data_IF_332746575213
#
_entry.id   IF_332746575213
#
_cell.length_a   1.000
_cell.length_b   1.000
_cell.length_c   1.000
_cell.angle_alpha   90.00
_cell.angle_beta   90.00
_cell.angle_gamma   90.00
#
_symmetry.space_group_name_H-M   'P 1'
#
loop_
_entity.id
_entity.type
_entity.pdbx_description
1 polymer ?
#
# COMPACT_ATOMS: atom_id res chain seq x y z
N UNK A 1 -2.78 -1.01 21.67
CA UNK A 1 -3.22 0.02 21.41
C UNK A 1 -4.26 0.41 19.94
N UNK A 2 -4.41 1.60 20.04
CA UNK A 2 -5.40 1.50 18.95
C UNK A 2 -4.82 3.34 18.11
N UNK A 3 -4.98 3.10 16.52
CA UNK A 3 -4.68 4.52 16.17
C UNK A 3 -5.65 4.73 15.21
N UNK A 4 -6.71 6.20 15.24
CA UNK A 4 -7.21 6.69 14.47
C UNK A 4 -6.95 6.54 13.35
N UNK A 5 -7.39 6.31 12.46
CA UNK A 5 -7.07 6.31 10.78
C UNK A 5 -8.33 6.71 9.60
N UNK A 6 -8.73 7.62 9.86
CA UNK A 6 -9.45 8.35 9.12
C UNK A 6 -11.06 7.79 9.60
N UNK A 7 -10.92 8.35 11.09
CA UNK A 7 -12.46 7.95 11.82
C UNK A 7 -12.72 6.65 11.89
N UNK A 8 -11.72 5.82 12.27
CA UNK A 8 -11.95 4.01 12.45
C UNK A 8 -10.83 4.26 13.29
N UNK A 9 -10.95 3.59 14.55
CA UNK A 9 -9.97 2.43 15.16
C UNK A 9 -9.60 1.90 14.65
N UNK A 10 -7.87 1.74 14.44
CA UNK A 10 -7.63 0.45 13.79
C UNK A 10 -6.46 -0.21 15.50
N UNK A 11 -6.78 -1.44 15.54
CA UNK A 11 -5.92 -1.66 16.38
C UNK A 11 -4.91 -1.86 16.11
N UNK A 12 -3.57 -1.50 17.21
CA UNK A 12 -2.45 -1.67 16.64
C UNK A 12 -1.42 -2.72 17.59
N UNK A 13 -0.51 -3.62 16.89
CA UNK A 13 0.29 -4.52 17.63
C UNK A 13 1.95 -4.32 17.29
N UNK A 14 2.76 -4.24 17.80
CA UNK A 14 4.26 -4.43 17.68
C UNK A 14 4.86 -5.69 16.81
N UNK A 15 5.11 -6.11 16.29
CA UNK A 15 6.22 -6.51 15.12
C UNK A 15 6.79 -7.53 16.00
N UNK A 16 7.61 -6.19 16.94
CA UNK A 16 8.84 -6.78 17.80
C UNK A 16 8.15 -8.19 18.84
N UNK A 17 6.73 -7.67 19.57
CA UNK A 17 6.28 -8.21 20.47
C UNK A 17 5.52 -9.47 20.14
N UNK A 18 4.60 -9.62 18.84
CA UNK A 18 4.36 -10.89 18.24
C UNK A 18 5.29 -12.08 18.09
N UNK A 19 6.73 -11.23 17.48
CA UNK A 19 7.77 -12.39 17.40
C UNK A 19 8.52 -12.90 18.44
N UNK A 20 8.20 -12.15 19.65
CA UNK A 20 9.11 -12.27 20.95
C UNK A 20 10.24 -11.79 20.56
N UNK A 21 10.67 -10.55 19.64
CA UNK A 21 12.20 -10.47 19.42
C UNK A 21 12.61 -9.56 20.77
N UNK A 22 13.94 -9.71 20.99
CA UNK A 22 13.86 -8.91 22.56
C UNK A 22 13.68 -7.23 21.78
N UNK A 23 13.57 -6.38 22.80
CA UNK A 23 13.63 -4.67 22.13
C UNK A 23 15.23 -4.47 21.98
N UNK A 24 15.19 -3.99 20.86
CA UNK A 24 16.69 -3.95 20.01
C UNK A 24 17.59 -2.93 20.77
N UNK A 25 18.65 -2.80 20.48
CA UNK A 25 19.39 -2.04 21.54
C UNK A 25 19.10 -0.40 21.51
N UNK A 26 18.74 -0.20 20.07
CA UNK A 26 17.81 1.24 19.60
C UNK A 26 16.41 1.40 20.11
N UNK A 27 15.77 0.21 21.09
CA UNK A 27 14.58 0.59 21.90
C UNK A 27 14.68 1.58 23.08
N UNK A 28 14.00 2.51 23.49
CA UNK A 28 14.08 3.87 23.91
C UNK A 28 14.08 3.35 25.55
N UNK A 29 13.71 1.94 25.69
CA UNK A 29 13.66 1.91 27.61
C UNK A 29 14.51 0.25 27.88
N UNK A 30 16.35 0.52 27.33
CA UNK A 30 17.10 -0.09 28.09
C UNK A 30 17.69 1.12 28.69
N UNK A 31 17.64 0.98 30.48
CA UNK A 31 18.05 1.51 30.84
C UNK A 31 19.77 1.33 31.01
N UNK A 32 20.12 2.81 30.80
CA UNK A 32 21.78 3.16 30.83
C UNK A 32 21.76 4.38 30.65
N UNK A 33 21.26 5.56 31.24
CA UNK A 33 22.03 6.91 31.49
C UNK A 33 21.92 7.75 30.19
N UNK A 34 20.74 9.12 30.88
CA UNK A 34 20.98 10.23 30.44
C UNK A 34 20.04 10.81 29.88
N UNK A 35 19.41 11.76 29.31
CA UNK A 35 18.18 12.38 28.08
C UNK A 35 18.53 12.00 27.39
N UNK A 36 18.67 11.20 26.42
CA UNK A 36 19.05 11.33 24.99
C UNK A 36 18.05 11.85 24.22
N UNK A 37 17.69 13.10 23.73
CA UNK A 37 17.23 14.05 22.65
C UNK A 37 16.86 13.06 21.94
N UNK A 38 15.63 12.50 21.44
CA UNK A 38 15.49 11.55 20.66
C UNK A 38 15.02 12.53 19.48
N UNK A 39 16.51 11.80 18.04
CA UNK A 39 16.27 12.70 16.78
C UNK A 39 14.71 12.52 16.56
N UNK A 40 14.06 14.00 16.13
CA UNK A 40 13.12 13.58 15.05
C UNK A 40 12.73 12.93 14.33
N UNK A 41 13.82 12.29 13.66
CA UNK A 41 13.97 11.59 12.53
C UNK A 41 13.78 9.77 12.43
N UNK A 42 13.06 9.55 13.96
CA UNK A 42 12.79 7.97 14.44
C UNK A 42 11.75 7.84 13.96
N UNK A 43 11.43 7.85 12.91
CA UNK A 43 9.86 7.51 12.25
C UNK A 43 9.23 5.80 12.51
N UNK A 44 8.42 5.64 13.62
CA UNK A 44 7.78 4.46 13.64
C UNK A 44 7.00 4.09 12.32
N UNK A 45 6.97 3.19 12.12
CA UNK A 45 5.65 3.20 10.44
C UNK A 45 4.87 2.19 11.02
N UNK A 46 3.72 2.20 10.20
CA UNK A 46 2.45 1.50 10.57
C UNK A 46 2.26 0.61 9.36
N UNK A 47 2.31 -0.70 9.19
CA UNK A 47 1.54 -0.92 8.03
C UNK A 47 0.35 -1.93 8.55
N UNK A 48 -0.68 -1.01 7.79
CA UNK A 48 -2.32 -2.21 7.33
C UNK A 48 -2.49 -2.90 6.72
N UNK A 49 -2.82 -4.17 7.58
CA UNK A 49 -2.93 -5.43 7.04
C UNK A 49 -4.40 -5.65 6.85
N UNK A 50 -5.17 -6.65 6.45
CA UNK A 50 -6.15 -7.02 6.37
C UNK A 50 -6.99 -8.14 5.65
N UNK A 51 -7.23 -8.95 7.19
CA UNK A 51 -7.96 -10.60 6.89
C UNK A 51 -8.87 -10.69 7.30
N UNK A 52 -9.92 -11.26 5.84
CA UNK A 52 -10.83 -11.39 5.89
C UNK A 52 -11.88 -9.94 6.06
N UNK A 53 -12.49 -9.90 7.17
CA UNK A 53 -13.10 -8.51 7.75
C UNK A 53 -12.24 -8.13 8.53
N UNK A 54 -10.98 -8.55 9.13
CA UNK A 54 -10.47 -8.17 10.26
C UNK A 54 -9.55 -7.03 9.48
N UNK A 55 -9.27 -5.94 10.48
CA UNK A 55 -8.43 -4.69 9.81
C UNK A 55 -7.34 -4.54 11.04
N UNK A 56 -5.99 -4.29 10.74
CA UNK A 56 -5.40 -4.23 12.00
C UNK A 56 -3.77 -3.63 11.61
N UNK A 57 -3.28 -2.69 12.57
CA UNK A 57 -1.97 -2.02 11.82
C UNK A 57 -0.91 -2.53 12.79
N UNK A 58 0.44 -3.13 11.83
CA UNK A 58 1.61 -3.73 12.54
C UNK A 58 2.48 -2.46 12.56
N UNK A 59 3.27 -2.10 13.74
CA UNK A 59 4.69 -1.37 14.05
C UNK A 59 5.68 -2.05 13.60
N UNK A 60 6.34 -1.35 12.74
CA UNK A 60 7.78 -1.65 12.57
C UNK A 60 8.56 -0.66 12.28
N UNK A 61 9.93 -1.30 12.44
CA UNK A 61 10.79 0.10 12.77
C UNK A 61 11.13 0.88 11.54
N UNK A 62 11.20 -0.11 10.20
CA UNK A 62 11.16 0.88 9.17
C UNK A 62 10.83 0.07 7.86
N UNK A 63 10.66 0.47 6.74
CA UNK A 63 10.32 -0.05 5.11
C UNK A 63 11.13 0.04 4.25
N UNK A 64 11.42 -1.14 3.71
CA UNK A 64 12.67 -0.79 2.53
C UNK A 64 11.95 -0.97 1.36
N UNK A 65 12.12 -0.84 0.14
CA UNK A 65 11.38 -0.80 -1.08
C UNK A 65 11.09 -2.28 -1.14
N UNK A 66 9.94 -2.27 -2.60
CA UNK A 66 9.65 -3.47 -2.85
C UNK A 66 10.81 -4.49 -3.63
N UNK A 67 10.95 -5.55 -2.96
CA UNK A 67 11.75 -6.36 -4.11
C UNK A 67 11.38 -7.89 -4.37
N UNK A 68 11.73 -7.99 -5.69
CA UNK A 68 11.20 -9.39 -6.10
C UNK A 68 12.14 -10.79 -5.47
N UNK A 69 11.45 -11.52 -4.87
CA UNK A 69 12.03 -12.53 -4.29
C UNK A 69 11.55 -14.12 -4.53
N UNK A 70 12.43 -14.99 -4.71
CA UNK A 70 11.95 -16.49 -4.73
C UNK A 70 11.70 -16.99 -3.15
N UNK A 71 10.15 -17.08 -2.88
CA UNK A 71 9.74 -18.07 -1.39
C UNK A 71 10.45 -19.08 -1.06
N UNK A 72 10.65 -19.76 -0.36
CA UNK A 72 10.98 -21.17 0.30
C UNK A 72 10.21 -21.71 1.40
N UNK A 73 9.87 -22.32 1.37
CA UNK A 73 8.99 -23.15 2.48
C UNK A 73 9.73 -23.33 3.84
N UNK A 74 8.75 -22.73 5.00
CA UNK A 74 9.79 -22.64 6.07
C UNK A 74 10.14 -23.90 6.55
N UNK A 75 10.93 -24.06 7.54
CA UNK A 75 11.62 -25.49 7.43
C UNK A 75 10.63 -25.96 8.21
N UNK A 76 10.96 -27.54 8.99
CA UNK A 76 9.83 -27.99 9.21
C UNK A 76 9.66 -27.49 10.96
N UNK A 77 11.03 -27.54 11.56
CA UNK A 77 11.25 -26.81 12.72
C UNK A 77 10.95 -25.53 12.95
N UNK A 78 10.30 -24.81 12.30
CA UNK A 78 9.87 -23.38 12.83
C UNK A 78 8.38 -23.57 12.40
N UNK A 79 7.91 -24.25 11.77
CA UNK A 79 5.88 -24.77 11.25
C UNK A 79 5.21 -24.25 12.52
N UNK A 80 5.58 -24.90 14.05
CA UNK A 80 5.16 -23.88 14.83
C UNK A 80 4.87 -22.17 15.12
N UNK A 81 5.62 -21.61 14.13
CA UNK A 81 5.41 -20.29 14.32
C UNK A 81 4.59 -20.25 13.31
N UNK A 82 3.20 -19.69 13.62
CA UNK A 82 2.34 -19.37 12.72
C UNK A 82 3.09 -17.80 11.72
N UNK A 83 3.35 -17.10 12.30
CA UNK A 83 3.65 -15.70 11.96
C UNK A 83 4.08 -15.75 10.05
N UNK A 84 4.82 -17.25 9.98
CA UNK A 84 5.31 -16.90 9.06
C UNK A 84 5.48 -17.90 7.70
N UNK A 85 5.14 -17.64 6.99
CA UNK A 85 4.58 -18.45 5.33
C UNK A 85 5.88 -18.89 4.51
N UNK A 86 7.06 -18.20 4.91
CA UNK A 86 8.34 -18.59 4.13
C UNK A 86 9.45 -17.52 4.55
N UNK A 87 10.76 -18.40 4.24
CA UNK A 87 11.98 -17.67 4.00
C UNK A 87 12.15 -17.34 2.41
N UNK A 88 13.07 -16.33 2.54
CA UNK A 88 13.99 -16.42 1.63
C UNK A 88 15.51 -16.16 1.52
N UNK A 89 16.66 -16.30 0.89
CA UNK A 89 17.61 -15.79 0.97
C UNK A 89 18.30 -14.53 -0.19
N UNK A 90 18.99 -13.77 0.18
CA UNK A 90 19.34 -12.51 -0.71
C UNK A 90 21.07 -13.08 -0.94
N UNK A 91 20.93 -11.75 -1.99
CA UNK A 91 22.13 -12.26 -2.57
C UNK A 91 23.37 -11.95 -1.72
N UNK A 92 23.43 -11.16 -0.77
CA UNK A 92 24.36 -11.00 -0.20
C UNK A 92 24.45 -12.26 1.05
N UNK A 93 23.54 -13.32 1.23
CA UNK A 93 23.21 -14.39 2.16
C UNK A 93 22.49 -14.05 3.34
N UNK A 94 21.84 -12.92 3.52
CA UNK A 94 20.70 -12.75 4.43
C UNK A 94 19.39 -13.53 4.51
N UNK A 95 19.07 -14.29 5.34
CA UNK A 95 17.62 -14.39 5.51
C UNK A 95 16.67 -13.83 5.82
N UNK A 96 15.66 -13.72 5.02
CA UNK A 96 14.25 -12.89 5.14
C UNK A 96 13.21 -13.62 5.59
N UNK A 97 12.53 -13.45 6.55
CA UNK A 97 11.29 -13.83 6.89
C UNK A 97 10.00 -13.64 6.59
N UNK A 98 9.55 -14.33 5.49
CA UNK A 98 8.07 -14.18 5.41
C UNK A 98 6.93 -14.10 6.10
N UNK A 99 6.12 -12.97 6.44
CA UNK A 99 5.42 -12.47 7.08
C UNK A 99 3.99 -13.61 6.98
N UNK A 100 3.24 -14.09 7.87
CA UNK A 100 1.79 -14.64 7.02
C UNK A 100 0.69 -13.56 8.03
N UNK A 101 -0.01 -13.00 6.90
CA UNK A 101 -0.62 -11.95 7.63
C UNK A 101 -2.23 -12.96 8.39
N UNK A 102 -2.30 -14.37 7.77
CA UNK A 102 -3.55 -14.64 9.07
C UNK A 102 -2.67 -15.37 10.23
N UNK A 103 -1.48 -15.74 10.51
CA UNK A 103 -0.87 -15.98 11.56
C UNK A 103 -0.60 -15.11 12.49
N UNK A 104 -0.31 -13.81 11.90
CA UNK A 104 -0.37 -12.84 12.85
C UNK A 104 -2.09 -12.23 13.22
N UNK A 105 -2.99 -12.30 12.04
CA UNK A 105 -3.90 -11.90 12.85
C UNK A 105 -5.08 -12.67 13.80
N UNK A 106 -4.33 -13.95 13.79
CA UNK A 106 -4.45 -14.91 15.32
C UNK A 106 -4.01 -14.60 16.33
N UNK A 107 -2.86 -13.94 16.01
CA UNK A 107 -1.74 -13.58 17.24
C UNK A 107 -2.53 -12.03 18.18
N UNK A 108 -3.00 -11.59 17.24
CA UNK A 108 -3.47 -10.17 17.28
C UNK A 108 -4.89 -10.61 18.03
N UNK A 109 -5.54 -11.18 17.44
CA UNK A 109 -7.16 -11.70 17.77
C UNK A 109 -7.28 -12.12 19.72
N UNK A 110 -5.70 -12.60 19.83
CA UNK A 110 -5.69 -13.54 21.57
C UNK A 110 -4.53 -12.41 22.26
N UNK A 111 -4.82 -11.00 22.00
CA UNK A 111 -4.64 -9.93 22.61
C UNK A 111 -5.31 -9.27 23.00
N UNK A 112 -5.57 -9.05 24.58
CA UNK A 112 -6.07 -8.24 25.20
C UNK A 112 -7.21 -6.66 24.70
N UNK A 113 -6.27 -6.09 23.83
CA UNK A 113 -6.63 -5.36 23.11
C UNK A 113 -7.47 -5.41 21.87
N UNK A 114 -7.88 -6.58 21.16
CA UNK A 114 -8.60 -7.00 19.96
C UNK A 114 -9.71 -6.77 20.49
N UNK A 115 -9.78 -7.73 21.38
CA UNK A 115 -11.68 -7.88 22.18
C UNK A 115 -12.42 -6.33 22.52
N UNK A 116 -11.81 -5.36 22.74
CA UNK A 116 -11.67 -4.35 22.59
C UNK A 116 -12.56 -3.36 21.35
N UNK A 117 -11.50 -3.83 20.42
CA UNK A 117 -11.96 -3.07 19.02
C UNK A 117 -13.24 -4.08 18.14
N UNK A 118 -12.78 -5.36 18.57
CA UNK A 118 -14.22 -6.19 17.99
C UNK A 118 -15.40 -5.98 18.46
N UNK A 119 -15.42 -5.74 19.44
CA UNK A 119 -16.73 -5.39 20.47
C UNK A 119 -17.58 -4.09 19.46
N UNK A 120 -16.26 -3.35 19.42
CA UNK A 120 -16.86 -2.21 18.92
C UNK A 120 -17.07 -1.98 16.73
N UNK A 121 -16.90 -2.90 16.20
CA UNK A 121 -17.40 -3.11 15.05
C UNK A 121 -18.22 -4.52 15.13
N UNK A 122 -19.04 -5.42 15.85
CA UNK A 122 -19.80 -5.83 15.90
C UNK A 122 -21.15 -5.13 16.03
N UNK A 123 -20.54 -3.60 17.40
CA UNK A 123 -22.05 -2.89 16.98
C UNK A 123 -22.57 -2.13 16.00
N UNK A 124 -22.09 -2.16 15.04
CA UNK A 124 -22.13 -1.23 13.92
C UNK A 124 -23.65 -2.03 13.09
N UNK A 125 -23.74 -3.16 13.30
CA UNK A 125 -24.53 -3.75 12.28
C UNK A 125 -26.10 -3.50 12.41
N UNK A 126 -26.40 -2.47 11.88
CA UNK A 126 -28.02 -2.19 12.01
C UNK A 126 -28.36 -1.92 10.14
N UNK A 127 -28.95 -2.28 9.63
CA UNK A 127 -28.69 -1.66 8.18
C UNK A 127 -29.19 -0.48 7.42
N UNK A 128 -28.91 0.59 6.60
CA UNK A 128 -29.15 0.89 5.62
C UNK A 128 -28.40 0.78 4.31
N UNK A 129 -28.03 0.85 3.26
CA UNK A 129 -27.47 0.87 2.23
C UNK A 129 -26.73 1.92 2.26
N UNK A 130 -25.52 2.05 2.92
CA UNK A 130 -24.71 3.23 3.28
C UNK A 130 -23.67 3.28 2.44
N UNK A 131 -23.75 3.85 1.25
CA UNK A 131 -22.83 4.53 0.47
C UNK A 131 -21.13 4.19 1.05
N UNK A 132 -20.98 2.85 0.72
CA UNK A 132 -19.63 2.59 1.43
C UNK A 132 -18.51 3.21 0.78
N UNK A 133 -17.88 4.19 1.68
CA UNK A 133 -16.49 5.27 1.30
C UNK A 133 -15.55 4.32 0.74
N UNK A 134 -15.30 4.49 -0.37
CA UNK A 134 -14.12 3.63 -1.04
C UNK A 134 -12.74 4.54 -1.27
N UNK A 135 -11.39 4.36 -0.87
CA UNK A 135 -10.74 4.76 -0.82
C UNK A 135 -10.16 5.13 -2.54
N UNK A 136 -9.98 7.00 -2.54
CA UNK A 136 -9.73 7.58 -4.00
C UNK A 136 -8.61 8.04 -4.05
N UNK A 137 -7.64 7.73 -4.90
CA UNK A 137 -6.41 8.46 -5.13
C UNK A 137 -6.79 9.95 -5.92
N UNK A 138 -6.25 10.76 -5.31
CA UNK A 138 -6.06 12.56 -5.35
C UNK A 138 -5.37 12.40 -6.48
N UNK A 139 -5.24 13.46 -7.54
CA UNK A 139 -3.62 13.07 -8.42
C UNK A 139 -4.11 14.83 -9.19
N UNK A 140 -3.35 15.13 -9.56
CA UNK A 140 -3.05 16.59 -10.39
C UNK A 140 -2.36 16.26 -11.82
N UNK A 141 -2.87 16.82 -13.00
CA UNK A 141 -2.76 16.75 -14.39
C UNK A 141 -2.77 17.85 -15.21
N UNK A 142 -1.84 18.16 -16.55
CA UNK A 142 -1.52 18.95 -16.92
C UNK A 142 -2.96 20.46 -17.52
N UNK A 143 -3.76 19.78 -17.14
CA UNK A 143 -5.02 20.76 -17.55
C UNK A 143 -6.05 20.82 -17.03
N UNK A 144 -6.05 20.31 -15.48
CA UNK A 144 -7.22 20.71 -14.61
C UNK A 144 -7.62 20.21 -13.24
N UNK A 145 -8.13 20.67 -12.36
CA UNK A 145 -8.11 20.33 -10.89
C UNK A 145 -7.81 19.16 -10.63
N UNK A 146 -8.39 18.89 -9.21
CA UNK A 146 -8.06 17.68 -9.01
C UNK A 146 -9.17 16.44 -9.35
N UNK A 147 -8.27 15.25 -10.08
CA UNK A 147 -9.02 14.08 -10.25
C UNK A 147 -9.09 13.09 -9.08
N UNK A 148 -9.64 11.82 -9.36
CA UNK A 148 -9.78 11.08 -7.79
C UNK A 148 -9.84 9.65 -9.15
N UNK A 149 -9.19 8.50 -8.42
CA UNK A 149 -9.76 7.20 -9.14
C UNK A 149 -9.55 6.52 -7.67
N UNK A 150 -10.74 5.39 -7.82
CA UNK A 150 -10.47 4.25 -6.93
C UNK A 150 -9.54 3.37 -7.15
N UNK A 151 -8.63 3.63 -5.54
CA UNK A 151 -7.59 3.02 -5.63
C UNK A 151 -7.66 1.44 -6.38
N UNK A 152 -8.40 0.80 -5.64
CA UNK A 152 -8.69 -0.61 -6.47
C UNK A 152 -8.41 -0.55 -7.83
N UNK A 153 -8.27 0.45 -8.52
CA UNK A 153 -7.95 0.24 -10.28
C UNK A 153 -7.16 0.85 -10.24
N UNK A 154 -6.19 1.06 -9.56
CA UNK A 154 -4.95 1.51 -9.94
C UNK A 154 -4.03 0.39 -9.36
N UNK A 155 -3.16 -0.34 -10.36
CA UNK A 155 -2.35 -1.64 -9.64
C UNK A 155 -1.10 -1.38 -9.38
N UNK A 156 -0.63 -0.21 -9.89
CA UNK A 156 0.81 0.79 -9.36
C UNK A 156 0.49 2.00 -9.23
N UNK A 157 1.66 2.36 -8.45
CA UNK A 157 2.32 3.49 -8.72
C UNK A 157 3.37 3.45 -8.69
N UNK A 158 4.33 4.61 -10.04
CA UNK A 158 5.82 4.35 -10.02
C UNK A 158 6.34 5.82 -10.54
N UNK A 159 7.32 6.05 -10.29
CA UNK A 159 8.25 7.04 -10.64
C UNK A 159 8.94 6.87 -11.94
N UNK A 160 9.29 7.61 -12.91
CA UNK A 160 9.87 6.86 -14.04
C UNK A 160 10.48 8.39 -14.57
N UNK A 161 11.38 8.30 -15.25
CA UNK A 161 12.09 9.76 -16.05
C UNK A 161 11.43 9.55 -17.38
N UNK A 162 10.52 9.94 -17.78
CA UNK A 162 9.48 9.97 -19.53
C UNK A 162 10.55 10.23 -20.30
N UNK A 163 12.09 10.88 -19.99
CA UNK A 163 13.09 10.95 -20.75
C UNK A 163 13.70 9.60 -21.54
N UNK A 164 13.48 8.24 -21.05
CA UNK A 164 13.47 7.45 -21.49
C UNK A 164 12.81 6.82 -21.98
N UNK A 165 11.74 6.88 -22.32
CA UNK A 165 10.37 6.05 -22.85
C UNK A 165 10.59 6.32 -24.19
N UNK A 166 10.07 5.06 -25.53
CA UNK A 166 10.36 5.40 -26.11
C UNK A 166 8.85 5.85 -27.35
N UNK A 167 9.14 5.89 -28.40
CA UNK A 167 7.95 5.71 -29.37
C UNK A 167 7.64 4.69 -30.08
N UNK A 168 6.73 3.89 -30.28
CA UNK A 168 6.06 3.02 -30.81
C UNK A 168 5.18 3.20 -31.88
N UNK A 169 5.44 3.91 -33.37
CA UNK A 169 4.47 4.17 -34.14
C UNK A 169 3.76 5.09 -33.27
N UNK A 170 2.36 5.54 -32.96
CA UNK A 170 1.90 7.04 -32.81
C UNK A 170 2.00 6.97 -31.13
N UNK A 171 2.37 5.89 -30.80
CA UNK A 171 2.21 5.50 -29.46
C UNK A 171 3.65 5.89 -28.70
N UNK A 172 3.34 6.54 -27.04
CA UNK A 172 4.54 6.46 -26.25
C UNK A 172 4.79 5.03 -25.75
N UNK A 173 5.59 4.57 -25.42
CA UNK A 173 5.58 3.41 -24.26
C UNK A 173 7.09 3.47 -23.54
N UNK A 174 6.46 2.84 -22.58
CA UNK A 174 7.73 2.28 -21.92
C UNK A 174 7.96 0.54 -21.21
N UNK A 175 9.22 1.37 -21.03
CA UNK A 175 9.96 -0.51 -21.14
C UNK A 175 9.80 -1.01 -19.84
N UNK A 176 8.53 -1.90 -19.48
CA UNK A 176 8.30 -2.59 -18.15
C UNK A 176 8.58 -3.63 -17.99
N UNK A 177 9.39 -4.26 -16.62
CA UNK A 177 9.09 -5.93 -16.45
C UNK A 177 9.07 -6.48 -17.93
N UNK A 178 9.99 -6.35 -19.22
CA UNK A 178 10.52 -7.38 -20.06
C UNK A 178 9.14 -6.84 -21.30
N UNK A 179 8.09 -6.21 -20.59
CA UNK A 179 6.66 -5.85 -21.74
C UNK A 179 7.35 -4.10 -22.11
N UNK A 180 6.18 -3.86 -23.16
CA UNK A 180 6.09 -2.79 -23.28
C UNK A 180 4.54 -1.67 -22.72
N UNK A 181 4.93 -0.91 -22.41
CA UNK A 181 3.63 -0.38 -21.49
C UNK A 181 3.46 1.21 -22.23
N UNK A 182 1.93 1.11 -23.10
CA UNK A 182 1.75 2.12 -23.47
C UNK A 182 1.47 3.49 -22.13
N UNK A 183 1.80 4.39 -22.55
CA UNK A 183 2.23 5.69 -21.71
C UNK A 183 0.95 6.93 -22.33
N UNK A 184 -0.32 6.97 -22.32
CA UNK A 184 -0.91 8.32 -22.08
C UNK A 184 -1.13 9.26 -20.87
N UNK A 185 -1.86 10.72 -21.26
CA UNK A 185 -1.93 11.13 -20.39
C UNK A 185 -3.52 10.76 -20.21
N UNK A 186 -4.40 11.89 -19.57
CA UNK A 186 -5.74 12.07 -19.55
C UNK A 186 -6.73 12.42 -20.21
N UNK A 187 -6.17 13.02 -21.44
CA UNK A 187 -7.04 13.30 -22.73
C UNK A 187 -6.94 11.84 -23.55
N UNK A 188 -6.07 11.14 -23.10
CA UNK A 188 -5.77 9.72 -24.31
C UNK A 188 -5.06 9.83 -24.62
N UNK A 189 -3.93 11.26 -24.72
CA UNK A 189 -2.95 11.51 -26.33
C UNK A 189 -1.80 10.76 -25.38
N UNK A 190 -0.30 10.36 -26.70
CA UNK A 190 0.11 9.97 -26.01
C UNK A 190 1.22 10.82 -25.32
N UNK A 191 1.75 10.01 -23.72
CA UNK A 191 2.28 11.27 -23.10
C UNK A 191 3.59 12.03 -23.46
N UNK A 192 4.00 12.96 -23.12
CA UNK A 192 5.03 13.89 -23.36
C UNK A 192 6.15 12.95 -22.78
N UNK A 193 7.41 12.77 -23.31
CA UNK A 193 8.82 12.08 -22.97
C UNK A 193 9.80 12.79 -22.18
N UNK A 194 9.01 13.77 -21.23
CA UNK A 194 10.02 14.34 -20.53
C UNK A 194 9.68 14.52 -19.26
N UNK A 195 10.99 14.24 -18.17
CA UNK A 195 10.98 14.66 -16.81
C UNK A 195 10.30 13.48 -16.02
N UNK A 196 11.27 13.33 -14.87
CA UNK A 196 10.34 12.82 -14.01
C UNK A 196 8.92 12.62 -13.43
N UNK A 197 7.92 12.09 -13.45
CA UNK A 197 6.56 12.02 -13.92
C UNK A 197 5.84 10.42 -12.77
N UNK A 198 5.54 11.10 -12.16
CA UNK A 198 4.26 10.13 -11.72
C UNK A 198 3.79 8.81 -12.67
N UNK A 199 3.28 8.00 -12.60
CA UNK A 199 2.82 7.01 -13.52
C UNK A 199 1.71 6.05 -12.53
N UNK A 200 0.25 6.14 -13.14
CA UNK A 200 -0.67 5.41 -12.52
C UNK A 200 -0.93 4.26 -13.55
N UNK A 201 -0.44 2.89 -13.09
CA UNK A 201 -0.65 1.93 -13.45
C UNK A 201 -1.71 1.11 -13.57
N UNK A 202 -2.84 0.48 -14.81
CA UNK A 202 -3.61 -0.21 -14.73
C UNK A 202 -3.35 -1.37 -15.56
N UNK A 203 -3.71 -2.35 -15.05
CA UNK A 203 -3.93 -3.59 -15.52
C UNK A 203 -4.91 -3.72 -15.51
N UNK A 204 -5.57 -4.91 -17.12
CA UNK A 204 -6.74 -4.95 -17.51
C UNK A 204 -6.26 -6.39 -18.20
N UNK A 205 -6.76 -7.99 -17.76
CA UNK A 205 -5.89 -8.76 -18.14
C UNK A 205 -5.00 -8.71 -18.35
N UNK A 206 -4.28 -9.18 -19.31
CA UNK A 206 -2.44 -8.99 -19.63
C UNK A 206 -2.11 -7.55 -20.28
N UNK A 207 -3.31 -6.48 -20.04
CA UNK A 207 -2.27 -5.23 -20.92
C UNK A 207 -2.33 -4.25 -19.73
N UNK A 208 -0.96 -3.55 -19.46
CA UNK A 208 -1.25 -3.25 -19.16
C UNK A 208 -0.80 -1.78 -19.30
N UNK A 209 -1.27 -0.55 -18.59
CA UNK A 209 -1.67 0.89 -19.44
C UNK A 209 -1.15 1.97 -18.05
N UNK A 210 0.46 3.01 -18.61
CA UNK A 210 -0.04 3.73 -17.81
C UNK A 210 -0.17 5.11 -18.18
N UNK A 211 -1.35 5.82 -17.39
CA UNK A 211 -1.58 6.95 -17.17
C UNK A 211 -0.24 7.73 -16.25
N UNK A 212 -0.12 9.28 -16.72
CA UNK A 212 0.77 9.94 -16.59
C UNK A 212 0.41 10.82 -16.07
N UNK A 213 0.49 10.99 -14.71
CA UNK A 213 0.17 12.30 -13.78
C UNK A 213 1.04 13.44 -13.33
N UNK A 214 0.63 14.36 -13.16
CA UNK A 214 1.48 15.78 -12.81
C UNK A 214 2.45 15.56 -11.20
N UNK A 215 1.04 15.23 -10.39
CA UNK A 215 1.58 15.11 -9.16
C UNK A 215 0.48 13.86 -8.21
N UNK A 216 0.73 12.72 -7.64
CA UNK A 216 -0.22 12.24 -6.69
C UNK A 216 0.11 13.42 -5.61
N UNK A 217 -1.51 13.78 -5.12
CA UNK A 217 -1.85 14.77 -4.20
C UNK A 217 -2.05 13.66 -2.58
N UNK A 218 -3.16 12.71 -2.58
CA UNK A 218 -3.34 12.26 -1.31
C UNK A 218 -4.00 10.73 -1.58
N UNK A 219 -4.67 10.04 -1.03
CA UNK A 219 -5.73 9.08 -0.39
C UNK A 219 -7.08 9.36 0.06
N UNK A 220 -8.19 9.88 -0.41
CA UNK A 220 -9.15 10.11 0.60
C UNK A 220 -10.57 9.39 0.41
N UNK A 221 -11.13 8.88 1.40
CA UNK A 221 -12.08 8.26 1.67
C UNK A 221 -13.27 9.03 1.14
N UNK A 222 -13.99 8.63 0.21
CA UNK A 222 -15.12 9.50 -0.54
C UNK A 222 -16.19 8.29 -1.18
N UNK A 223 -17.74 8.35 -0.88
CA UNK A 223 -18.71 7.76 -1.47
C UNK A 223 -18.34 7.62 -3.25
N UNK A 224 -18.70 6.64 -4.09
CA UNK A 224 -18.47 6.66 -5.36
C UNK A 224 -19.93 6.87 -5.48
N UNK A 225 -20.26 8.29 -6.20
CA UNK A 225 -21.21 8.43 -6.97
C UNK A 225 -20.49 8.56 -8.21
N UNK A 226 -20.88 7.81 -9.32
CA UNK A 226 -20.86 7.63 -10.78
C UNK A 226 -22.06 8.71 -11.19
N UNK A 227 -21.71 9.68 -11.14
CA UNK A 227 -22.46 10.85 -12.04
C UNK A 227 -21.34 10.62 -13.32
N UNK A 228 -22.29 9.95 -14.61
CA UNK A 228 -21.64 10.24 -15.68
C UNK A 228 -22.02 11.62 -16.19
N UNK A 229 -21.46 12.62 -16.25
CA UNK A 229 -21.46 13.74 -16.52
C UNK A 229 -21.27 13.60 -17.99
N UNK A 230 -22.56 13.16 -18.97
CA UNK A 230 -22.00 13.17 -20.15
C UNK A 230 -21.33 14.14 -20.95
N UNK A 231 -19.81 13.71 -20.73
CA UNK A 231 -18.91 14.50 -21.77
C UNK A 231 -18.71 13.71 -23.41
N UNK A 232 -19.56 15.01 -24.27
CA UNK A 232 -19.70 14.31 -25.71
C UNK A 232 -17.99 13.86 -26.11
N UNK A 233 -17.47 13.22 -25.38
CA UNK A 233 -15.56 13.02 -26.10
C UNK A 233 -16.44 11.30 -26.48
N UNK A 234 -16.15 10.87 -28.09
CA UNK A 234 -15.64 9.05 -27.96
C UNK A 234 -14.51 8.54 -27.27
N UNK A 235 -15.17 7.62 -26.77
CA UNK A 235 -13.94 7.03 -26.00
C UNK A 235 -13.54 7.64 -24.51
N UNK A 236 -14.03 8.52 -23.94
CA UNK A 236 -14.22 9.21 -22.36
C UNK A 236 -15.44 8.63 -21.92
N UNK A 237 -15.34 7.64 -20.68
CA UNK A 237 -16.44 7.53 -19.78
C UNK A 237 -16.13 8.17 -18.52
N UNK A 238 -16.83 9.74 -18.96
CA UNK A 238 -17.20 10.15 -17.82
C UNK A 238 -18.23 10.35 -16.90
#
# INVERSE_FOLDING_TARGET
PVYRLRDRLLPLVSLSEILGLPDSPDSPDSDETGPQERDPSDSTYVVVSQVGAFVFGIIVDRVFDTEEIVVKPVSRCMRHISCFSGTTILGDGRVIMILDPNGLASAVSSSPHAEAAALTAKAGGGGVQRNEAISMLVFEARDGGPKAVPLSLVARLEEKDLATAEKAGSRTVLQYRGGLMPLIDLDGKPAERQGKKPILVFVDEDRMLGLVVDRVVDIVEAPLDLHLAGGARPGILG
#
